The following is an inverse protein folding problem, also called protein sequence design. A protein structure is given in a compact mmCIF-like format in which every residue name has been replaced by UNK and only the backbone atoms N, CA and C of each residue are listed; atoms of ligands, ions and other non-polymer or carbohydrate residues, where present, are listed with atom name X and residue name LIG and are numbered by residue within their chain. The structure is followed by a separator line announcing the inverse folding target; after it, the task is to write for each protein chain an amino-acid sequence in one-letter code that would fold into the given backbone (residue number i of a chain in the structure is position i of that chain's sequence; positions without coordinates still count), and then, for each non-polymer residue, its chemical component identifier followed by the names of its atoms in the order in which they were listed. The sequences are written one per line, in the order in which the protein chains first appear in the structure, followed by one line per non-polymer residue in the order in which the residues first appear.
data_IF_561882050891
#
_entry.id   IF_561882050891
#
_cell.length_a   1.000
_cell.length_b   1.000
_cell.length_c   1.000
_cell.angle_alpha   90.00
_cell.angle_beta   90.00
_cell.angle_gamma   90.00
#
_symmetry.space_group_name_H-M   'P 1'
#
loop_
_entity.id
_entity.type
_entity.pdbx_description
1 polymer ?
#
# COMPACT_ATOMS: atom_id res chain seq x y z
N UNK A 1 -13.65 49.11 -4.87
CA UNK A 1 -13.19 47.04 -4.09
C UNK A 1 -11.85 46.77 -4.87
N UNK A 2 -11.17 47.82 -5.24
CA UNK A 2 -9.17 47.88 -5.86
C UNK A 2 -8.64 48.13 -3.99
N UNK A 3 -9.34 48.75 -3.19
CA UNK A 3 -8.82 48.77 -2.09
C UNK A 3 -7.76 47.39 -1.62
N UNK A 4 -8.42 46.66 -1.51
CA UNK A 4 -7.42 45.18 -0.64
C UNK A 4 -6.63 44.50 -1.71
N UNK A 5 -6.61 44.85 -2.58
CA UNK A 5 -5.55 43.88 -3.58
C UNK A 5 -4.27 44.99 -3.53
N UNK A 6 -4.65 46.32 -3.42
CA UNK A 6 -3.26 47.15 -3.32
C UNK A 6 -2.93 47.13 -2.08
N UNK A 7 -4.07 46.85 -0.75
CA UNK A 7 -2.96 46.94 0.58
C UNK A 7 -2.49 45.27 0.43
N UNK A 8 -3.07 44.19 0.13
CA UNK A 8 -2.19 42.73 -0.72
C UNK A 8 -0.76 43.43 -1.17
N UNK A 9 -1.01 43.71 -2.16
CA UNK A 9 0.23 43.97 -2.84
C UNK A 9 1.52 45.01 -2.05
N UNK A 10 1.07 45.90 -1.08
CA UNK A 10 1.77 46.37 -0.51
C UNK A 10 2.58 45.69 0.98
N UNK A 11 1.90 44.93 1.53
CA UNK A 11 2.25 43.68 2.57
C UNK A 11 3.10 43.23 1.92
N UNK A 12 3.26 42.70 0.34
CA UNK A 12 3.95 41.69 -0.58
C UNK A 12 5.56 42.42 -0.49
N UNK A 13 5.57 43.56 -1.14
CA UNK A 13 6.33 44.27 -1.55
C UNK A 13 6.82 45.09 -0.46
N UNK A 14 6.49 45.09 0.78
CA UNK A 14 7.29 45.58 2.24
C UNK A 14 7.94 44.60 2.67
N UNK A 15 7.12 42.98 2.64
CA UNK A 15 7.80 41.86 2.94
C UNK A 15 9.53 41.59 1.82
N UNK A 16 8.93 41.82 1.01
CA UNK A 16 10.12 41.37 -0.24
C UNK A 16 11.14 42.22 -0.05
N UNK A 17 11.30 43.77 0.72
CA UNK A 17 12.17 44.85 0.52
C UNK A 17 12.74 44.08 2.06
N UNK A 18 12.00 43.32 2.92
CA UNK A 18 12.46 43.08 4.36
C UNK A 18 13.25 41.53 4.17
N UNK A 19 13.08 40.68 2.99
CA UNK A 19 13.57 39.38 2.62
C UNK A 19 14.86 39.93 2.13
N UNK A 20 14.87 40.70 0.87
CA UNK A 20 15.87 41.40 0.32
C UNK A 20 17.20 42.07 1.59
N UNK A 21 16.73 42.99 2.75
CA UNK A 21 17.29 43.49 3.63
C UNK A 21 17.93 42.10 4.68
N UNK A 22 17.40 41.38 4.80
CA UNK A 22 17.59 40.04 5.44
C UNK A 22 18.60 39.29 4.94
N UNK A 23 18.82 39.15 3.12
CA UNK A 23 19.90 38.65 3.15
C UNK A 23 18.71 37.36 1.85
N UNK A 24 17.91 37.09 2.19
CA UNK A 24 17.03 35.72 1.51
C UNK A 24 16.71 36.19 0.00
N UNK A 25 17.88 36.34 -0.62
CA UNK A 25 17.94 36.69 -2.34
C UNK A 25 17.17 35.35 -2.93
N UNK A 26 17.49 34.33 -2.76
CA UNK A 26 17.10 32.84 -3.35
C UNK A 26 16.08 32.70 -2.93
N UNK A 27 15.33 33.29 -2.43
CA UNK A 27 13.93 33.35 -1.88
C UNK A 27 13.07 34.47 -2.85
N UNK A 28 13.78 35.07 -3.22
CA UNK A 28 13.19 36.26 -4.01
C UNK A 28 13.42 35.55 -5.41
N UNK A 29 13.60 35.14 -5.71
CA UNK A 29 14.52 34.58 -7.09
C UNK A 29 13.63 33.55 -7.36
N UNK A 30 13.15 32.73 -6.62
CA UNK A 30 11.80 32.26 -6.48
C UNK A 30 10.69 32.39 -6.65
N UNK A 31 10.39 33.32 -6.70
CA UNK A 31 9.32 34.63 -6.37
C UNK A 31 8.80 34.89 -7.71
N UNK A 32 10.09 35.19 -8.53
CA UNK A 32 10.49 35.78 -10.27
C UNK A 32 11.06 36.71 -10.06
N UNK A 33 11.13 37.14 -9.00
CA UNK A 33 12.55 38.49 -8.86
C UNK A 33 13.48 38.47 -9.92
N UNK A 34 13.74 39.09 -10.69
CA UNK A 34 15.16 39.56 -11.58
C UNK A 34 16.40 40.20 -10.45
N UNK A 35 17.43 39.85 -10.80
CA UNK A 35 18.59 40.60 -10.15
C UNK A 35 18.47 41.99 -10.35
N UNK A 36 17.70 42.75 -11.59
CA UNK A 36 17.92 43.97 -11.64
C UNK A 36 16.29 44.48 -10.86
N UNK A 37 15.32 44.08 -10.48
CA UNK A 37 14.39 44.28 -10.05
C UNK A 37 14.46 44.14 -8.48
N UNK A 38 15.69 43.44 -8.13
CA UNK A 38 15.97 43.05 -6.67
C UNK A 38 16.77 44.08 -6.39
N UNK A 39 17.45 44.90 -7.12
CA UNK A 39 18.42 46.26 -6.90
C UNK A 39 17.70 47.42 -6.39
N UNK A 40 16.05 47.65 -7.56
CA UNK A 40 15.31 48.54 -7.70
C UNK A 40 14.60 48.09 -6.20
N UNK A 41 14.00 47.17 -5.97
CA UNK A 41 13.30 47.35 -4.64
C UNK A 41 14.43 47.38 -3.34
N UNK A 42 15.43 47.04 -3.07
CA UNK A 42 16.28 47.33 -2.19
C UNK A 42 16.74 49.02 -2.20
N UNK A 43 16.89 49.91 -3.43
CA UNK A 43 16.79 51.01 -2.97
C UNK A 43 15.57 51.69 -2.65
N UNK A 44 14.42 51.16 -2.74
CA UNK A 44 12.76 52.21 -2.46
C UNK A 44 12.77 52.55 -1.04
N UNK A 45 12.47 54.19 -1.16
CA UNK A 45 12.81 54.56 -0.22
C UNK A 45 10.91 54.61 0.45
N UNK A 46 10.75 55.22 1.86
CA UNK A 46 9.24 54.92 1.90
C UNK A 46 8.54 55.68 1.46
N UNK A 47 8.74 56.82 1.10
CA UNK A 47 7.70 57.82 -0.24
C UNK A 47 7.76 56.99 -1.25
N UNK A 48 8.43 56.33 -1.84
CA UNK A 48 8.04 55.56 -2.86
C UNK A 48 7.31 54.49 -2.28
N UNK A 49 7.18 53.50 -1.65
CA UNK A 49 6.76 52.72 -1.11
C UNK A 49 5.15 53.48 -1.09
N UNK A 50 4.94 54.75 -0.27
CA UNK A 50 3.78 54.95 0.24
C UNK A 50 3.39 56.08 -1.77
N UNK A 51 3.97 56.24 -2.40
CA UNK A 51 3.17 56.49 -3.90
C UNK A 51 2.54 54.64 -4.31
N UNK A 52 3.77 53.99 -4.52
CA UNK A 52 3.19 52.50 -4.73
C UNK A 52 1.82 52.23 -4.04
N UNK A 53 1.85 52.28 -3.01
CA UNK A 53 0.34 52.32 -1.97
C UNK A 53 -0.70 52.49 -2.75
N UNK A 54 -0.45 53.89 -2.84
CA UNK A 54 -1.70 54.69 -3.53
C UNK A 54 -2.12 54.22 -4.77
N UNK A 55 -1.28 53.92 -5.91
CA UNK A 55 -1.17 53.53 -7.61
C UNK A 55 -2.65 52.52 -7.53
N UNK A 56 -3.24 52.91 -8.34
CA UNK A 56 -4.35 52.45 -8.88
C UNK A 56 -4.78 51.09 -9.79
N UNK A 57 -2.73 51.22 -10.19
CA UNK A 57 -2.62 49.71 -11.17
C UNK A 57 -2.13 48.89 -10.07
N UNK A 58 -2.40 47.83 -9.59
CA UNK A 58 -1.50 46.53 -9.05
C UNK A 58 -0.69 46.31 -9.70
N UNK A 59 0.87 45.65 -9.39
CA UNK A 59 1.98 44.95 -9.73
C UNK A 59 1.55 43.54 -9.59
N UNK A 60 0.55 42.51 -8.86
CA UNK A 60 0.40 42.11 -8.96
C UNK A 60 -1.16 41.22 -9.93
N UNK A 61 -0.40 40.00 -10.48
CA UNK A 61 -1.74 39.06 -11.49
C UNK A 61 -1.46 38.18 -10.23
N UNK A 62 -2.54 37.58 -9.91
CA UNK A 62 -2.69 36.27 -9.51
C UNK A 62 -3.66 35.55 -10.08
N UNK A 63 -3.14 34.25 -10.33
CA UNK A 63 -4.03 33.49 -11.37
C UNK A 63 -3.92 32.10 -10.94
N UNK A 64 -4.93 31.84 -10.18
CA UNK A 64 -5.23 30.53 -9.38
C UNK A 64 -5.69 29.46 -10.37
N UNK A 65 -4.37 28.28 -10.17
CA UNK A 65 -4.54 27.17 -11.26
C UNK A 65 -5.92 26.34 -10.41
N UNK A 66 -6.82 26.76 -11.26
CA UNK A 66 -8.27 25.98 -10.40
C UNK A 66 -8.02 24.63 -10.26
N UNK A 67 -7.40 23.58 -11.65
CA UNK A 67 -7.76 22.43 -11.40
C UNK A 67 -6.76 21.66 -9.95
N UNK A 68 -5.61 22.29 -9.77
CA UNK A 68 -4.55 22.44 -8.63
C UNK A 68 -5.28 22.48 -7.51
N UNK A 69 -6.38 23.52 -7.53
CA UNK A 69 -6.98 23.92 -6.30
C UNK A 69 -8.28 22.66 -6.16
N UNK A 70 -8.56 22.38 -7.39
CA UNK A 70 -10.04 21.77 -7.00
C UNK A 70 -9.49 20.18 -6.16
N UNK A 71 -8.43 19.80 -7.04
CA UNK A 71 -7.27 18.39 -6.26
C UNK A 71 -6.66 18.35 -4.96
N UNK A 72 -6.54 19.65 -4.48
CA UNK A 72 -5.79 19.87 -3.12
C UNK A 72 -7.43 19.84 -2.24
N UNK A 73 -8.56 20.35 -2.69
CA UNK A 73 -9.82 20.80 -1.92
C UNK A 73 -10.27 19.27 -2.03
N UNK A 74 -9.94 18.44 -2.86
CA UNK A 74 -10.73 16.54 -3.12
C UNK A 74 -9.57 16.32 -2.61
N UNK A 75 -8.63 16.20 -2.10
CA UNK A 75 -7.84 15.91 -1.12
C UNK A 75 -7.82 15.85 0.19
N UNK A 76 -7.81 17.26 0.65
CA UNK A 76 -8.68 17.75 1.72
C UNK A 76 -9.51 16.81 2.29
N UNK A 77 -10.40 17.26 1.42
CA UNK A 77 -11.84 16.39 2.12
C UNK A 77 -11.82 14.96 2.19
N UNK A 78 -11.03 14.26 1.56
CA UNK A 78 -11.06 12.99 1.54
C UNK A 78 -9.60 12.64 3.21
N UNK A 79 -8.87 13.24 3.04
CA UNK A 79 -8.67 12.87 4.70
C UNK A 79 -8.90 13.57 5.58
N UNK A 80 -9.67 14.34 5.87
CA UNK A 80 -10.81 14.48 6.86
C UNK A 80 -11.67 13.46 7.02
N UNK A 81 -12.67 12.79 6.13
CA UNK A 81 -13.34 12.00 6.05
C UNK A 81 -12.32 10.25 6.69
N UNK A 82 -11.32 10.36 5.75
CA UNK A 82 -10.25 9.06 6.57
C UNK A 82 -10.21 9.32 8.06
N UNK A 83 -9.63 10.52 8.58
CA UNK A 83 -9.51 10.71 9.99
C UNK A 83 -11.02 10.88 10.95
N UNK A 84 -12.31 10.55 10.15
CA UNK A 84 -13.67 10.73 10.59
C UNK A 84 -13.51 9.23 11.11
N UNK A 85 -13.82 8.53 9.93
CA UNK A 85 -13.56 6.97 9.46
C UNK A 85 -12.23 6.46 11.45
N UNK A 86 -11.20 7.13 11.15
CA UNK A 86 -10.67 7.00 12.11
C UNK A 86 -10.54 6.69 13.72
N UNK A 87 -11.51 7.83 13.90
CA UNK A 87 -11.91 8.07 14.94
C UNK A 87 -13.11 7.77 15.16
N UNK A 88 -14.34 7.41 14.36
CA UNK A 88 -15.34 6.95 14.57
C UNK A 88 -14.75 5.25 15.29
N UNK A 89 -13.98 4.90 14.46
CA UNK A 89 -13.62 3.16 14.83
C UNK A 89 -12.71 3.06 16.00
N UNK A 90 -11.89 4.35 16.29
CA UNK A 90 -11.64 4.53 17.80
C UNK A 90 -12.99 4.54 19.16
N UNK A 91 -13.44 5.33 18.91
CA UNK A 91 -14.82 5.06 19.70
C UNK A 91 -15.65 3.91 19.53
N UNK A 92 -15.42 2.97 18.91
CA UNK A 92 -16.49 1.60 18.40
C UNK A 92 -15.35 0.51 19.32
N UNK A 93 -14.31 1.08 19.79
CA UNK A 93 -13.56 -0.60 20.58
C UNK A 93 -12.32 -0.67 19.28
N UNK A 94 -12.60 -0.84 17.98
CA UNK A 94 -11.58 -0.90 17.01
C UNK A 94 -10.10 -1.24 17.63
N UNK A 95 -9.80 -2.67 17.03
CA UNK A 95 -8.24 -2.84 17.89
C UNK A 95 -7.07 -2.45 16.81
N UNK A 96 -6.10 -2.32 17.85
CA UNK A 96 -4.66 -1.84 17.02
C UNK A 96 -4.66 -2.54 15.30
N UNK A 97 -4.43 -4.29 15.48
CA UNK A 97 -4.27 -5.05 14.60
C UNK A 97 -5.77 -4.35 13.60
N UNK A 98 -6.65 -3.61 13.54
CA UNK A 98 -7.65 -3.67 12.32
C UNK A 98 -7.26 -2.47 12.23
N UNK A 99 -6.71 -1.09 13.06
CA UNK A 99 -6.42 -0.15 12.60
C UNK A 99 -4.97 0.04 11.95
N UNK A 100 -4.21 -0.68 12.12
CA UNK A 100 -3.08 -1.24 11.23
C UNK A 100 -3.50 -1.53 9.74
N UNK A 101 -4.35 -2.32 9.83
CA UNK A 101 -4.70 -3.74 8.46
C UNK A 101 -5.71 -2.49 7.98
N UNK A 102 -7.01 -0.95 8.40
CA UNK A 102 -7.28 -0.41 7.30
C UNK A 102 -6.62 1.08 7.11
N UNK A 103 -5.90 1.31 8.19
CA UNK A 103 -5.38 2.24 8.20
C UNK A 103 -3.71 2.38 7.89
N UNK A 104 -3.19 1.57 8.41
CA UNK A 104 -2.02 1.98 8.13
C UNK A 104 -1.44 2.47 9.38
N UNK A 105 -2.07 2.28 10.78
CA UNK A 105 -1.60 2.98 12.09
C UNK A 105 -0.63 2.30 12.69
N UNK A 106 0.20 2.59 13.43
CA UNK A 106 1.32 2.09 13.99
C UNK A 106 0.77 2.04 15.23
N UNK A 107 0.65 0.85 16.62
CA UNK A 107 0.55 0.95 17.81
C UNK A 107 0.98 2.17 18.67
N UNK A 108 1.29 3.04 18.76
CA UNK A 108 2.27 3.88 19.36
C UNK A 108 0.66 5.28 18.43
N UNK A 109 0.72 5.53 17.39
CA UNK A 109 -0.38 6.39 16.84
C UNK A 109 -1.37 6.39 17.29
N UNK A 110 -2.29 4.76 17.47
CA UNK A 110 -3.49 4.67 17.80
C UNK A 110 -3.41 4.98 19.55
N UNK A 111 -2.58 4.42 20.74
CA UNK A 111 -2.45 4.18 21.80
C UNK A 111 -2.23 6.26 22.52
N UNK A 112 -1.63 6.74 21.21
CA UNK A 112 -1.79 8.20 21.46
C UNK A 112 -3.10 9.09 21.26
N UNK A 113 -3.86 8.59 20.16
CA UNK A 113 -5.20 8.98 19.71
C UNK A 113 -5.87 8.63 20.67
N UNK A 114 -6.44 7.44 21.19
CA UNK A 114 -6.80 6.86 22.32
C UNK A 114 -6.82 7.80 23.36
N UNK A 115 -5.60 7.94 23.92
CA UNK A 115 -5.65 8.98 25.24
C UNK A 115 -6.14 10.01 24.94
N UNK A 116 -5.57 11.00 23.66
CA UNK A 116 -6.07 12.26 23.37
C UNK A 116 -7.66 12.46 23.54
N UNK A 117 -8.45 11.33 23.11
CA UNK A 117 -10.08 11.13 22.83
C UNK A 117 -10.13 11.06 24.18
N UNK A 118 -9.76 10.61 25.05
CA UNK A 118 -10.17 10.09 26.62
C UNK A 118 -11.03 8.63 26.54
N UNK A 119 -10.68 8.16 25.70
CA UNK A 119 -11.31 6.62 25.39
C UNK A 119 -10.86 5.74 26.09
N UNK A 120 -11.24 4.89 27.49
CA UNK A 120 -10.78 4.06 27.81
C UNK A 120 -11.43 2.87 27.57
N UNK A 121 -9.98 1.97 27.14
CA UNK A 121 -10.68 0.84 26.68
C UNK A 121 -10.82 -0.12 27.72
N UNK A 122 -11.98 -1.11 27.34
CA UNK A 122 -12.54 -1.95 28.63
C UNK A 122 -11.02 -3.04 28.51
N UNK A 123 -10.34 -3.52 29.12
CA UNK A 123 -9.22 -4.58 29.34
C UNK A 123 -9.98 -5.45 29.63
N UNK A 124 -9.76 -6.58 28.62
CA UNK A 124 -10.21 -8.02 29.27
C UNK A 124 -10.53 -8.70 27.60
N UNK A 125 -10.99 -9.85 27.48
CA UNK A 125 -11.27 -10.49 26.76
C UNK A 125 -12.09 -10.24 25.45
N UNK A 126 -12.42 -10.06 24.17
CA UNK A 126 -13.11 -9.53 23.58
C UNK A 126 -14.35 -10.26 23.61
N UNK A 127 -15.40 -9.34 23.79
CA UNK A 127 -16.41 -10.35 24.05
C UNK A 127 -17.02 -11.35 22.35
N UNK A 128 -16.99 -12.06 22.14
CA UNK A 128 -17.42 -12.68 21.47
C UNK A 128 -18.82 -12.66 21.23
N UNK A 129 -19.37 -12.53 20.23
CA UNK A 129 -20.46 -11.74 19.33
C UNK A 129 -21.66 -12.90 19.82
N UNK A 130 -22.61 -12.78 20.54
CA UNK A 130 -23.69 -14.16 20.56
C UNK A 130 -24.27 -14.05 18.98
N UNK A 131 -24.68 -15.59 19.18
CA UNK A 131 -25.07 -16.89 17.70
C UNK A 131 -25.92 -15.70 17.14
N UNK A 132 -27.15 -15.33 17.91
CA UNK A 132 -28.45 -14.27 17.25
C UNK A 132 -27.93 -13.07 16.42
N UNK A 133 -26.49 -12.63 17.25
CA UNK A 133 -25.87 -11.57 16.82
C UNK A 133 -25.33 -11.38 15.20
N UNK A 134 -24.38 -12.63 15.37
CA UNK A 134 -23.79 -13.15 14.46
C UNK A 134 -25.17 -13.39 13.39
N UNK A 135 -26.16 -14.23 13.35
CA UNK A 135 -26.95 -14.19 12.42
C UNK A 135 -27.54 -12.78 11.96
N UNK A 136 -27.80 -11.83 13.08
CA UNK A 136 -28.53 -10.28 12.10
C UNK A 136 -27.24 -9.44 11.60
N UNK A 137 -26.08 -9.57 12.21
CA UNK A 137 -25.35 -9.01 11.22
C UNK A 137 -25.15 -9.49 10.43
N UNK A 138 -24.96 -11.25 9.71
CA UNK A 138 -24.73 -11.48 8.35
C UNK A 138 -25.82 -11.21 7.37
N UNK A 139 -26.71 -11.53 7.84
CA UNK A 139 -28.11 -10.95 7.13
C UNK A 139 -28.18 -9.43 6.61
N UNK A 140 -27.54 -8.66 7.62
CA UNK A 140 -26.70 -7.10 7.14
C UNK A 140 -26.05 -7.41 6.35
N UNK A 141 -25.04 -7.79 6.61
CA UNK A 141 -23.91 -7.91 5.52
C UNK A 141 -23.93 -8.19 3.79
N UNK A 142 -24.56 -9.19 3.88
CA UNK A 142 -25.42 -9.61 2.83
C UNK A 142 -26.14 -8.62 2.21
N UNK A 143 -27.14 -7.72 3.04
CA UNK A 143 -27.85 -6.63 1.69
C UNK A 143 -27.20 -5.76 1.60
N UNK A 144 -25.75 -5.65 2.08
CA UNK A 144 -25.01 -4.94 1.40
C UNK A 144 -23.90 -4.95 0.37
N UNK A 145 -24.14 -6.39 -0.26
CA UNK A 145 -23.53 -6.13 -1.26
C UNK A 145 -22.04 -5.83 -1.45
N UNK A 146 -21.36 -6.24 -0.30
CA UNK A 146 -20.10 -5.28 -0.24
C UNK A 146 -18.81 -6.80 -0.95
N UNK A 147 -18.42 -6.49 -2.27
CA UNK A 147 -17.34 -7.32 -3.11
C UNK A 147 -15.71 -7.13 -1.95
N UNK A 148 -15.58 -6.56 -1.25
CA UNK A 148 -14.15 -6.66 -0.47
C UNK A 148 -14.57 -5.66 0.90
N UNK A 149 -14.24 -7.04 1.95
CA UNK A 149 -14.30 -6.76 3.55
C UNK A 149 -13.21 -5.96 3.49
N UNK A 150 -11.96 -5.63 2.66
CA UNK A 150 -11.23 -4.70 3.24
C UNK A 150 -11.44 -3.28 2.70
N UNK A 151 -12.39 -3.33 1.94
CA UNK A 151 -12.64 -1.43 1.12
C UNK A 151 -13.23 -1.02 2.66
N UNK A 152 -13.21 0.42 2.19
CA UNK A 152 -13.70 1.55 3.27
C UNK A 152 -15.47 1.45 3.50
N UNK A 153 -15.94 1.06 2.40
CA UNK A 153 -17.30 0.97 2.56
C UNK A 153 -17.90 -0.36 3.08
N UNK A 154 -16.95 -1.51 3.08
CA UNK A 154 -16.60 -2.90 3.90
C UNK A 154 -16.83 -1.88 5.72
N UNK A 155 -15.81 -1.19 5.58
CA UNK A 155 -15.86 -0.83 7.02
C UNK A 155 -16.91 0.05 7.91
N UNK A 156 -17.26 1.21 6.60
CA UNK A 156 -18.47 1.87 7.24
C UNK A 156 -19.74 1.02 7.71
N UNK A 157 -19.99 0.17 6.95
CA UNK A 157 -20.93 -1.19 7.21
C UNK A 157 -20.52 -1.69 8.35
N UNK A 158 -19.44 -2.21 8.53
CA UNK A 158 -19.13 -2.81 9.92
C UNK A 158 -19.26 -1.74 11.26
N UNK A 159 -18.91 -0.90 10.95
CA UNK A 159 -19.27 0.40 12.08
C UNK A 159 -20.51 0.95 12.56
N UNK A 160 -21.68 0.74 10.82
CA UNK A 160 -23.00 0.61 11.05
C UNK A 160 -23.68 -0.37 12.30
N UNK A 161 -23.21 -1.51 11.56
CA UNK A 161 -24.09 -2.51 12.30
C UNK A 161 -23.21 -2.76 14.11
N UNK A 162 -21.79 -2.44 13.97
CA UNK A 162 -21.33 -2.27 15.36
C UNK A 162 -22.20 -1.03 16.35
N UNK A 163 -22.50 -0.15 15.98
CA UNK A 163 -23.56 1.12 16.69
C UNK A 163 -24.93 0.57 16.53
N UNK A 164 -25.39 -0.24 15.84
CA UNK A 164 -26.93 -1.00 16.04
C UNK A 164 -26.83 -1.79 16.92
N UNK A 165 -26.02 -2.55 17.07
CA UNK A 165 -25.65 -3.95 18.53
C UNK A 165 -25.20 -4.20 19.57
N UNK A 166 -25.09 -2.76 19.61
CA UNK A 166 -24.13 -1.78 21.01
C UNK A 166 -22.73 -2.73 20.78
N UNK A 167 -22.40 -3.55 20.12
CA UNK A 167 -20.96 -4.25 19.99
C UNK A 167 -19.73 -3.50 19.90
N UNK A 168 -18.35 -4.38 20.22
CA UNK A 168 -17.36 -3.88 19.76
C UNK A 168 -17.15 -4.03 18.25
N UNK A 169 -16.44 -2.93 17.57
CA UNK A 169 -16.28 -2.84 15.82
C UNK A 169 -14.92 -4.11 15.23
N UNK A 170 -14.22 -4.51 16.81
CA UNK A 170 -13.02 -5.39 16.66
C UNK A 170 -14.07 -6.98 16.67
N UNK A 171 -14.84 -7.06 17.74
CA UNK A 171 -15.75 -8.63 17.59
C UNK A 171 -16.48 -8.69 16.04
N UNK A 172 -17.25 -7.61 15.43
CA UNK A 172 -18.18 -7.52 14.37
C UNK A 172 -16.68 -8.04 13.11
N UNK A 173 -15.75 -7.31 13.33
CA UNK A 173 -14.41 -7.94 12.39
C UNK A 173 -14.29 -8.98 12.03
N UNK A 174 -13.84 -10.00 12.96
CA UNK A 174 -13.57 -10.93 13.35
C UNK A 174 -14.58 -12.21 12.62
N UNK A 175 -15.88 -11.42 13.71
CA UNK A 175 -16.82 -12.18 12.44
C UNK A 175 -17.24 -12.11 11.21
N UNK A 176 -16.87 -10.94 10.67
CA UNK A 176 -16.93 -10.62 9.08
C UNK A 176 -15.70 -11.25 8.35
N UNK A 177 -14.85 -11.65 8.72
CA UNK A 177 -13.70 -12.02 8.31
C UNK A 177 -13.59 -13.31 8.23
N UNK A 178 -14.33 -14.37 9.35
CA UNK A 178 -15.09 -15.51 9.29
C UNK A 178 -16.09 -15.97 8.51
N UNK A 179 -16.84 -15.19 7.94
CA UNK A 179 -17.88 -15.49 7.13
C UNK A 179 -17.16 -15.00 5.50
N UNK A 180 -15.88 -14.24 5.08
CA UNK A 180 -15.59 -14.52 3.97
C UNK A 180 -14.60 -15.60 4.01
N UNK A 181 -13.73 -16.31 4.97
CA UNK A 181 -13.47 -17.74 4.57
C UNK A 181 -14.49 -18.41 4.75
N UNK A 182 -15.66 -18.88 5.17
CA UNK A 182 -16.98 -19.63 4.70
C UNK A 182 -17.10 -19.35 3.53
N UNK A 183 -17.30 -18.00 2.78
CA UNK A 183 -17.80 -18.27 1.32
C UNK A 183 -16.51 -18.26 0.48
N UNK A 184 -15.35 -17.71 0.50
CA UNK A 184 -14.57 -18.73 -0.38
C UNK A 184 -14.17 -20.48 0.06
N UNK A 185 -14.38 -20.88 1.08
CA UNK A 185 -15.22 -22.26 1.21
C UNK A 185 -15.64 -22.63 0.42
N UNK A 186 -17.43 -21.99 0.07
CA UNK A 186 -18.20 -22.74 -0.73
C UNK A 186 -18.06 -22.55 -1.86
N UNK A 187 -17.66 -21.41 -2.75
CA UNK A 187 -17.21 -21.26 -3.86
C UNK A 187 -16.35 -22.83 -4.58
N UNK A 188 -15.09 -22.91 -3.37
CA UNK A 188 -14.30 -24.14 -3.38
C UNK A 188 -14.85 -25.37 -3.64
N UNK A 189 -15.98 -24.98 -2.64
CA UNK A 189 -17.46 -26.18 -2.62
C UNK A 189 -17.91 -26.52 -4.06
N UNK A 190 -18.33 -25.40 -4.74
CA UNK A 190 -19.15 -24.93 -5.92
C UNK A 190 -18.38 -25.84 -7.42
N UNK A 191 -17.26 -25.15 -7.29
CA UNK A 191 -15.65 -25.39 -8.01
C UNK A 191 -15.48 -27.14 -7.80
N UNK A 192 -15.68 -27.61 -6.59
CA UNK A 192 -15.14 -28.77 -6.86
C UNK A 192 -16.34 -29.95 -7.01
N UNK A 193 -17.51 -29.63 -7.00
CA UNK A 193 -18.93 -30.34 -7.16
C UNK A 193 -18.79 -30.58 -8.85
N UNK A 194 -17.63 -29.73 -9.97
CA UNK A 194 -17.31 -30.14 -11.00
C UNK A 194 -16.09 -30.96 -11.15
N UNK A 195 -15.63 -31.73 -10.01
CA UNK A 195 -14.34 -32.14 -10.20
C UNK A 195 -14.46 -33.72 -8.97
N UNK A 196 -15.89 -34.35 -8.84
CA UNK A 196 -15.82 -35.69 -7.79
C UNK A 196 -15.65 -36.70 -9.48
N UNK A 197 -14.59 -37.08 -9.33
CA UNK A 197 -13.61 -38.26 -10.00
C UNK A 197 -12.81 -38.51 -9.54
N UNK A 198 -12.48 -39.76 -8.66
CA UNK A 198 -11.36 -40.03 -8.21
C UNK A 198 -11.12 -39.45 -6.65
N UNK A 199 -10.64 -40.16 -5.41
CA UNK A 199 -10.86 -41.18 -4.71
C UNK A 199 -10.51 -40.70 -3.18
N UNK A 200 -10.99 -41.41 -2.09
CA UNK A 200 -10.63 -41.72 -0.80
C UNK A 200 -8.79 -41.28 -0.70
N UNK A 201 -8.47 -40.98 0.88
CA UNK A 201 -9.27 -41.05 2.10
C UNK A 201 -7.98 -40.81 2.80
N UNK A 202 -8.57 -40.28 4.05
CA UNK A 202 -7.92 -40.66 5.47
C UNK A 202 -6.07 -40.02 5.61
N UNK A 203 -5.70 -39.74 5.69
CA UNK A 203 -5.93 -38.61 7.42
C UNK A 203 -4.58 -38.25 8.38
N UNK A 204 -5.00 -37.54 8.97
CA UNK A 204 -3.51 -36.88 10.29
C UNK A 204 -2.03 -36.91 9.97
N UNK A 205 -1.56 -36.11 10.70
CA UNK A 205 0.37 -36.04 10.96
C UNK A 205 0.82 -35.40 10.39
N UNK A 206 1.44 -34.08 11.20
CA UNK A 206 2.50 -33.34 11.30
C UNK A 206 3.14 -33.01 9.84
N UNK A 207 4.17 -31.52 10.59
CA UNK A 207 5.01 -31.35 9.52
C UNK A 207 6.25 -31.97 8.68
N UNK A 208 6.03 -32.31 7.25
CA UNK A 208 6.78 -33.29 6.80
C UNK A 208 7.53 -32.68 5.77
N UNK A 209 8.39 -32.47 5.49
CA UNK A 209 9.46 -31.96 4.18
C UNK A 209 8.85 -32.17 3.41
N UNK A 210 8.41 -30.98 2.76
CA UNK A 210 7.27 -31.29 1.44
C UNK A 210 8.37 -31.71 0.14
N UNK A 211 8.45 -32.74 -0.46
CA UNK A 211 8.90 -33.06 -1.56
C UNK A 211 8.59 -31.93 -2.74
N UNK A 212 9.27 -31.81 -3.38
CA UNK A 212 9.24 -30.63 -4.62
C UNK A 212 8.30 -31.24 -5.75
N UNK A 213 7.44 -30.32 -6.47
CA UNK A 213 6.38 -30.56 -7.86
C UNK A 213 7.55 -31.01 -8.65
N UNK A 214 7.17 -32.18 -9.40
CA UNK A 214 7.95 -32.15 -10.89
C UNK A 214 7.19 -31.68 -12.17
N UNK A 215 7.09 -30.37 -12.35
CA UNK A 215 6.43 -29.96 -13.71
C UNK A 215 7.05 -30.94 -14.99
N UNK A 216 8.08 -31.20 -15.12
CA UNK A 216 8.80 -31.79 -16.51
C UNK A 216 9.78 -32.41 -15.96
N UNK A 217 10.31 -33.88 -16.96
CA UNK A 217 11.26 -35.06 -16.54
C UNK A 217 12.58 -33.59 -16.18
N UNK A 218 13.07 -33.64 -14.90
CA UNK A 218 14.45 -32.62 -15.17
C UNK A 218 13.69 -31.67 -14.26
N UNK A 219 12.21 -31.09 -14.59
CA UNK A 219 12.30 -29.47 -13.51
C UNK A 219 11.38 -29.45 -12.08
N UNK A 220 11.65 -29.42 -11.62
CA UNK A 220 11.72 -29.00 -9.91
C UNK A 220 11.43 -28.04 -9.42
N UNK A 221 9.50 -27.43 -9.12
CA UNK A 221 9.32 -26.16 -8.26
C UNK A 221 8.92 -26.90 -6.96
N UNK A 222 8.61 -25.89 -6.06
CA UNK A 222 8.24 -25.75 -4.76
C UNK A 222 6.64 -25.45 -4.94
N UNK A 223 5.93 -26.04 -4.13
CA UNK A 223 4.38 -26.57 -3.75
C UNK A 223 3.84 -24.82 -3.81
N UNK A 224 5.08 -23.70 -3.20
CA UNK A 224 4.54 -22.61 -3.15
C UNK A 224 4.91 -21.51 -3.94
N UNK A 225 4.84 -21.99 -5.49
CA UNK A 225 5.14 -21.73 -6.72
C UNK A 225 3.95 -20.93 -6.88
N UNK A 226 3.54 -20.37 -7.46
CA UNK A 226 2.06 -19.87 -8.35
C UNK A 226 2.33 -20.35 -9.25
N UNK A 227 0.83 -21.06 -10.08
CA UNK A 227 0.94 -22.16 -11.15
C UNK A 227 1.31 -21.44 -12.68
N UNK A 228 1.08 -19.74 -12.51
CA UNK A 228 1.65 -18.85 -13.80
C UNK A 228 3.11 -19.25 -13.79
N UNK A 229 3.83 -18.99 -13.09
CA UNK A 229 5.36 -19.15 -12.62
C UNK A 229 5.85 -20.73 -12.92
N UNK A 230 4.67 -21.53 -12.53
CA UNK A 230 5.27 -22.85 -12.73
C UNK A 230 5.14 -23.27 -14.34
N UNK A 231 4.17 -23.09 -15.22
CA UNK A 231 3.76 -23.33 -16.31
C UNK A 231 4.63 -21.96 -16.88
N UNK A 232 4.89 -20.91 -16.91
CA UNK A 232 6.02 -19.95 -17.38
C UNK A 232 7.45 -21.13 -17.28
N UNK A 233 7.97 -21.74 -16.31
CA UNK A 233 9.66 -21.89 -15.93
C UNK A 233 9.56 -23.47 -17.27
N UNK A 234 7.94 -23.81 -17.81
CA UNK A 234 8.64 -24.91 -18.75
C UNK A 234 9.12 -24.45 -20.17
N UNK A 235 8.33 -23.72 -20.80
CA UNK A 235 8.53 -23.13 -21.98
C UNK A 235 10.54 -22.74 -22.31
N UNK A 236 11.01 -21.89 -21.26
CA UNK A 236 12.78 -21.52 -21.38
C UNK A 236 13.11 -23.11 -20.96
N UNK A 237 13.06 -24.14 -20.24
CA UNK A 237 13.47 -25.20 -20.38
C UNK A 237 13.90 -25.96 -21.40
N UNK A 238 12.39 -26.48 -22.45
CA UNK A 238 12.46 -26.83 -23.79
C UNK A 238 12.85 -26.35 -24.75
N UNK A 239 13.13 -24.76 -24.61
CA UNK A 239 13.70 -24.10 -25.33
C UNK A 239 15.08 -24.29 -25.33
N UNK A 240 15.95 -24.81 -24.15
CA UNK A 240 17.52 -24.83 -23.88
C UNK A 240 17.65 -26.60 -24.09
N UNK A 241 16.56 -27.46 -23.98
CA UNK A 241 16.94 -28.61 -24.40
C UNK A 241 16.57 -28.87 -26.18
N UNK A 242 16.22 -27.71 -27.03
CA UNK A 242 16.19 -27.19 -28.21
C UNK A 242 17.44 -26.78 -28.87
N UNK A 243 18.27 -26.46 -27.54
CA UNK A 243 19.89 -26.19 -28.08
C UNK A 243 19.37 -24.49 -28.13
N UNK A 244 18.38 -23.68 -27.54
CA UNK A 244 18.98 -22.69 -27.18
C UNK A 244 19.63 -21.85 -26.43
N UNK A 245 20.42 -21.38 -26.52
CA UNK A 245 21.09 -20.03 -26.19
C UNK A 245 20.56 -19.36 -24.70
N UNK A 246 19.20 -19.61 -23.94
CA UNK A 246 18.90 -18.93 -23.05
C UNK A 246 19.24 -18.40 -21.94
N UNK A 247 20.38 -19.09 -21.23
CA UNK A 247 20.56 -19.23 -20.02
C UNK A 247 22.06 -18.64 -19.60
N UNK A 248 22.08 -17.83 -18.57
CA UNK A 248 23.26 -17.69 -17.74
C UNK A 248 24.11 -18.61 -17.32
N UNK A 249 25.67 -18.72 -17.95
CA UNK A 249 26.30 -19.70 -16.73
C UNK A 249 27.00 -18.87 -15.87
N UNK A 250 27.03 -19.33 -15.24
CA UNK A 250 27.53 -18.66 -13.08
C UNK A 250 28.77 -19.33 -13.15
N UNK A 251 29.97 -18.73 -12.97
CA UNK A 251 31.21 -19.11 -12.12
C UNK A 251 31.16 -18.98 -11.12
N UNK A 252 30.98 -19.80 -10.02
CA UNK A 252 30.98 -19.74 -8.62
C UNK A 252 32.09 -20.39 -7.88
N UNK A 253 32.98 -19.53 -7.44
CA UNK A 253 34.23 -19.58 -6.63
C UNK A 253 34.37 -21.14 -5.83
N UNK A 254 35.34 -21.68 -5.65
CA UNK A 254 35.57 -23.10 -4.77
C UNK A 254 34.24 -24.27 -4.72
N UNK A 255 33.46 -24.17 -5.40
CA UNK A 255 31.93 -25.08 -5.58
C UNK A 255 32.14 -26.13 -7.09
N UNK A 256 32.85 -25.82 -7.98
CA UNK A 256 32.48 -26.43 -9.30
C UNK A 256 33.59 -28.13 -8.80
N UNK A 257 32.52 -29.56 -9.33
CA UNK A 257 33.59 -30.45 -9.21
C UNK A 257 34.10 -30.17 -10.98
N UNK A 258 35.38 -30.64 -11.60
CA UNK A 258 35.94 -30.63 -12.57
C UNK A 258 34.65 -30.78 -13.74
N UNK A 259 34.31 -29.98 -14.93
CA UNK A 259 32.75 -30.31 -15.81
C UNK A 259 31.25 -29.78 -15.52
N UNK A 260 31.46 -29.62 -13.89
CA UNK A 260 30.08 -29.32 -14.11
C UNK A 260 29.77 -27.80 -13.59
N UNK A 261 28.96 -26.90 -14.52
CA UNK A 261 28.59 -25.04 -14.90
C UNK A 261 27.36 -25.14 -14.36
N UNK A 262 27.42 -24.17 -13.10
CA UNK A 262 26.38 -23.68 -12.61
C UNK A 262 25.47 -22.53 -14.17
N UNK A 263 24.24 -22.77 -14.25
CA UNK A 263 23.56 -22.00 -15.14
C UNK A 263 22.08 -21.54 -14.66
N UNK A 264 21.50 -20.40 -14.84
CA UNK A 264 21.08 -19.64 -14.77
C UNK A 264 19.97 -18.96 -16.34
N UNK A 265 18.24 -18.89 -15.52
CA UNK A 265 17.28 -18.32 -16.38
C UNK A 265 16.65 -17.66 -16.21
N UNK A 266 16.29 -16.57 -16.14
CA UNK A 266 15.57 -15.67 -15.20
C UNK A 266 13.58 -15.85 -15.72
N UNK A 267 12.87 -15.82 -14.64
CA UNK A 267 11.36 -16.47 -14.75
C UNK A 267 11.09 -15.01 -14.37
N UNK A 268 10.65 -13.65 -14.67
CA UNK A 268 10.29 -13.06 -14.43
C UNK A 268 10.91 -12.31 -13.06
N UNK A 269 10.27 -11.30 -12.49
CA UNK A 269 11.27 -10.44 -11.85
C UNK A 269 11.63 -11.31 -10.26
N UNK A 270 10.84 -12.09 -9.98
CA UNK A 270 11.33 -12.36 -7.99
C UNK A 270 11.43 -14.12 -8.60
N UNK A 271 11.49 -14.73 -9.61
CA UNK A 271 11.62 -15.85 -9.46
C UNK A 271 12.84 -16.55 -10.81
N UNK A 272 13.82 -17.35 -10.45
CA UNK A 272 14.48 -18.14 -10.84
C UNK A 272 14.87 -19.28 -11.02
N UNK A 273 15.51 -19.85 -12.37
CA UNK A 273 15.61 -21.26 -12.43
C UNK A 273 17.14 -21.54 -12.37
N UNK A 274 17.45 -22.55 -11.44
CA UNK A 274 18.75 -22.80 -11.19
C UNK A 274 19.44 -24.33 -11.71
N UNK A 275 20.11 -24.61 -12.66
CA UNK A 275 20.66 -25.78 -12.65
C UNK A 275 22.17 -25.90 -12.16
N UNK A 276 22.38 -26.97 -11.66
CA UNK A 276 23.84 -27.20 -10.72
C UNK A 276 24.20 -28.34 -11.65
N UNK A 277 24.12 -28.73 -12.86
CA UNK A 277 24.24 -30.04 -13.56
C UNK A 277 24.15 -29.74 -14.61
N UNK A 278 24.59 -28.57 -15.10
CA UNK A 278 24.90 -28.30 -16.85
C UNK A 278 23.29 -28.35 -17.34
N UNK A 279 22.38 -27.89 -16.82
CA UNK A 279 21.44 -28.56 -17.40
C UNK A 279 20.44 -29.37 -17.30
N UNK A 280 20.95 -30.51 -16.73
CA UNK A 280 20.26 -31.71 -16.74
C UNK A 280 19.00 -31.66 -15.49
N UNK A 281 19.21 -30.86 -14.49
CA UNK A 281 17.99 -30.89 -13.83
C UNK A 281 17.89 -29.15 -13.94
N UNK A 282 16.61 -28.54 -13.36
CA UNK A 282 16.26 -27.44 -12.92
C UNK A 282 15.55 -27.32 -11.77
N UNK A 283 15.20 -26.49 -11.22
CA UNK A 283 15.05 -26.17 -9.66
C UNK A 283 14.29 -24.61 -9.64
N UNK A 284 13.01 -24.43 -9.65
CA UNK A 284 12.69 -23.11 -9.81
C UNK A 284 12.57 -22.13 -8.76
N UNK A 285 13.35 -21.48 -8.03
CA UNK A 285 13.90 -20.94 -6.63
C UNK A 285 12.85 -19.32 -7.13
N UNK A 286 12.55 -18.99 -5.55
CA UNK A 286 12.53 -17.51 -5.10
C UNK A 286 13.95 -16.62 -5.24
N UNK A 287 13.60 -14.94 -5.91
CA UNK A 287 15.00 -14.71 -5.41
C UNK A 287 15.41 -14.55 -4.67
N UNK A 288 15.03 -14.06 -3.40
CA UNK A 288 15.88 -14.51 -2.38
C UNK A 288 16.77 -16.00 -2.11
N UNK A 289 15.70 -17.14 -2.14
CA UNK A 289 16.51 -18.46 -2.07
C UNK A 289 17.62 -18.69 -3.25
N UNK A 290 17.49 -18.13 -4.05
CA UNK A 290 18.30 -18.50 -5.32
C UNK A 290 19.81 -17.67 -4.84
N UNK A 291 19.50 -16.01 -4.07
CA UNK A 291 20.84 -15.93 -3.63
C UNK A 291 21.65 -16.30 -2.31
N UNK A 292 20.81 -17.05 -1.66
CA UNK A 292 20.97 -17.90 -0.31
C UNK A 292 21.85 -19.16 -1.06
N UNK A 293 21.45 -19.63 -2.08
CA UNK A 293 22.21 -20.54 -2.25
C UNK A 293 23.40 -20.76 -3.17
N UNK A 294 23.90 -19.24 -3.46
CA UNK A 294 24.73 -18.32 -4.35
C UNK A 294 25.83 -17.97 -3.04
N UNK A 295 25.51 -17.82 -2.30
CA UNK A 295 26.24 -17.28 -1.59
C UNK A 295 26.93 -17.56 -0.18
N UNK A 296 26.33 -18.68 -0.03
CA UNK A 296 26.75 -20.24 1.18
C UNK A 296 27.92 -20.53 0.87
#
# INVERSE_FOLDING_TARGET
MSNSLSQATNSLLTQLVMELKSGYIRRCESLGLTPEEMQMLNGLTVDDLYYLLNSSVSVLTFQIHHENFALMVQQARREQQRMQRIDRALALGGSIEMMQHFFGLSSVEVSARRRMTGIQIRQGRCSTLSDEDNASLWRQWQKADIEDVSSADGLDVMMLAAEQMDVSLTAVWHAVRSFDGAQTRTVRKSDSVRTQQSRCRRGACKEVSMKPVVLMPGLYAPRSAPRACQKKAQEPVRRFRQGARNYKALHVKGKHRCGRAWMKINIGDNWRLLSRNSGVDWELLTHERYNNELWK
#
